data_IF_832860918187
#
_entry.id   IF_832860918187
#
_cell.length_a   1.000
_cell.length_b   1.000
_cell.length_c   1.000
_cell.angle_alpha   90.00
_cell.angle_beta   90.00
_cell.angle_gamma   90.00
#
_symmetry.space_group_name_H-M   'P 1'
#
loop_
_entity.id
_entity.type
_entity.pdbx_description
1 polymer ?
#
# COMPACT_ATOMS: atom_id res chain seq x y z
N UNK A 1 -31.99 -13.07 -7.73
CA UNK A 1 -30.77 -12.30 -7.70
C UNK A 1 -29.96 -13.11 -5.75
N UNK A 2 -28.97 -12.97 -5.91
CA UNK A 2 -28.52 -13.39 -4.72
C UNK A 2 -28.34 -12.56 -3.41
N UNK A 3 -28.52 -12.58 -2.12
CA UNK A 3 -28.63 -12.19 -1.48
C UNK A 3 -27.43 -11.34 -0.90
N UNK A 4 -27.32 -10.30 -0.03
CA UNK A 4 -25.73 -10.18 0.40
C UNK A 4 -25.24 -10.78 1.45
N UNK A 5 -26.04 -11.36 1.94
CA UNK A 5 -25.37 -12.66 3.01
C UNK A 5 -24.94 -13.89 1.89
N UNK A 6 -25.15 -14.15 1.13
CA UNK A 6 -24.98 -15.15 0.26
C UNK A 6 -23.55 -14.74 -0.71
N UNK A 7 -23.75 -13.60 -1.09
CA UNK A 7 -22.58 -12.82 -1.79
C UNK A 7 -21.48 -12.89 -0.96
N UNK A 8 -21.98 -12.76 0.42
CA UNK A 8 -20.68 -12.50 1.40
C UNK A 8 -19.87 -13.89 1.62
N UNK A 9 -20.80 -14.83 2.31
CA UNK A 9 -20.49 -15.94 1.92
C UNK A 9 -19.17 -16.75 0.97
N UNK A 10 -19.56 -16.35 -0.26
CA UNK A 10 -18.92 -16.72 -1.00
C UNK A 10 -17.67 -15.87 -1.77
N UNK A 11 -17.60 -14.67 -1.36
CA UNK A 11 -16.58 -14.06 -1.21
C UNK A 11 -15.13 -14.68 -0.61
N UNK A 12 -16.13 -15.02 1.13
CA UNK A 12 -15.00 -15.16 2.14
C UNK A 12 -13.86 -16.43 1.57
N UNK A 13 -14.44 -17.43 0.58
CA UNK A 13 -13.93 -18.73 0.28
C UNK A 13 -12.82 -18.10 -0.29
N UNK A 14 -12.54 -17.00 -1.26
CA UNK A 14 -11.36 -16.42 -2.02
C UNK A 14 -10.14 -15.48 -0.72
N UNK A 15 -10.41 -15.73 0.31
CA UNK A 15 -9.46 -15.00 1.32
C UNK A 15 -9.09 -15.89 2.19
N UNK A 16 -9.73 -17.39 2.12
CA UNK A 16 -8.75 -18.54 2.60
C UNK A 16 -7.95 -19.00 2.47
N UNK A 17 -6.99 -19.58 3.19
CA UNK A 17 -5.67 -20.08 2.48
C UNK A 17 -5.92 -21.88 2.29
N UNK A 18 -6.16 -22.12 0.83
CA UNK A 18 -6.70 -23.25 0.91
C UNK A 18 -5.73 -24.00 1.34
N UNK A 19 -6.20 -25.25 2.23
CA UNK A 19 -5.74 -26.33 2.51
C UNK A 19 -5.69 -27.37 1.76
N UNK A 20 -4.67 -28.42 1.52
CA UNK A 20 -4.49 -29.23 -0.11
C UNK A 20 -5.96 -30.43 -0.20
N UNK A 21 -6.50 -30.24 1.08
CA UNK A 21 -7.93 -31.20 1.58
C UNK A 21 -9.29 -30.30 0.09
N UNK A 22 -8.95 -29.08 -0.14
CA UNK A 22 -10.38 -28.81 -0.71
C UNK A 22 -9.50 -29.56 -2.26
N UNK A 23 -10.86 -30.33 -2.58
CA UNK A 23 -10.80 -31.04 -4.01
C UNK A 23 -10.16 -29.74 -5.17
N UNK A 24 -9.26 -29.52 -5.31
CA UNK A 24 -8.79 -29.13 -6.92
C UNK A 24 -9.20 -29.67 -7.89
N UNK A 25 -10.22 -29.12 -8.80
CA UNK A 25 -10.95 -30.06 -9.97
C UNK A 25 -9.77 -29.96 -10.63
N UNK A 26 -9.60 -31.34 -11.17
CA UNK A 26 -7.93 -32.09 -11.99
C UNK A 26 -8.36 -31.40 -13.18
N UNK A 27 -7.42 -30.78 -13.54
CA UNK A 27 -6.84 -30.16 -14.75
C UNK A 27 -7.48 -30.22 -15.96
N UNK A 28 -8.08 -31.77 -16.39
CA UNK A 28 -8.66 -32.19 -16.96
C UNK A 28 -9.88 -31.98 -17.56
N UNK A 29 -11.09 -31.36 -16.83
CA UNK A 29 -12.57 -30.91 -16.98
C UNK A 29 -12.32 -29.61 -16.86
N UNK A 30 -11.44 -28.81 -16.86
CA UNK A 30 -11.58 -27.29 -16.40
C UNK A 30 -11.85 -26.68 -17.46
N UNK A 31 -13.37 -25.48 -17.68
CA UNK A 31 -12.83 -24.89 -18.87
C UNK A 31 -11.91 -23.96 -19.33
N UNK A 32 -11.95 -23.71 -20.58
CA UNK A 32 -10.91 -22.81 -21.05
C UNK A 32 -11.19 -21.72 -20.48
N UNK A 33 -9.87 -21.17 -20.38
CA UNK A 33 -9.10 -20.42 -19.58
C UNK A 33 -10.13 -18.76 -20.58
N UNK A 34 -10.84 -18.06 -19.53
CA UNK A 34 -11.65 -16.60 -20.22
C UNK A 34 -10.46 -15.93 -21.05
N UNK A 35 -10.73 -15.60 -22.37
CA UNK A 35 -10.22 -14.38 -22.96
C UNK A 35 -10.34 -13.65 -22.34
N UNK A 36 -10.53 -12.43 -21.34
CA UNK A 36 -10.50 -11.72 -20.67
C UNK A 36 -9.08 -11.71 -20.24
N UNK A 37 -9.27 -13.10 -19.40
CA UNK A 37 -7.73 -12.80 -18.35
C UNK A 37 -6.00 -13.26 -19.46
N UNK A 38 -6.87 -13.48 -20.44
CA UNK A 38 -5.04 -13.51 -21.66
C UNK A 38 -4.18 -12.22 -21.10
N UNK A 39 -2.87 -12.58 -20.91
CA UNK A 39 -1.94 -11.48 -20.47
C UNK A 39 -1.84 -11.25 -19.20
N UNK A 40 -2.48 -11.92 -18.55
CA UNK A 40 -2.39 -11.78 -17.00
C UNK A 40 -1.36 -12.64 -16.56
N UNK A 41 -0.76 -12.50 -15.03
CA UNK A 41 0.57 -13.88 -14.86
C UNK A 41 1.78 -13.38 -14.99
N UNK A 42 2.03 -12.24 -15.11
CA UNK A 42 3.11 -11.79 -15.90
C UNK A 42 4.10 -11.21 -14.22
N UNK A 43 3.56 -11.09 -12.87
CA UNK A 43 3.90 -10.88 -12.02
C UNK A 43 4.07 -12.41 -11.23
N UNK A 44 5.11 -13.19 -11.37
CA UNK A 44 5.72 -14.95 -10.60
C UNK A 44 5.00 -14.97 -9.39
N UNK A 45 3.80 -16.35 -9.03
CA UNK A 45 3.78 -16.78 -7.82
C UNK A 45 5.08 -16.61 -7.45
N UNK A 46 4.11 -16.34 -6.14
CA UNK A 46 5.64 -16.71 -4.37
C UNK A 46 6.52 -15.27 -4.53
N UNK A 47 6.15 -14.54 -5.53
CA UNK A 47 7.60 -13.08 -5.77
C UNK A 47 5.98 -12.31 -4.49
N UNK A 48 6.85 -11.12 -3.77
CA UNK A 48 6.34 -9.87 -2.87
C UNK A 48 5.40 -9.21 -4.09
N UNK A 49 4.11 -8.98 -4.02
CA UNK A 49 3.49 -7.98 -4.52
C UNK A 49 3.71 -6.93 -3.90
N UNK A 50 4.12 -5.59 -4.42
CA UNK A 50 4.12 -4.18 -4.03
C UNK A 50 3.24 -3.14 -4.36
N UNK A 51 2.64 -2.49 -3.36
CA UNK A 51 1.92 -1.22 -3.55
C UNK A 51 2.46 0.03 -4.48
N UNK A 52 3.54 -0.11 -4.90
CA UNK A 52 4.58 1.09 -5.06
C UNK A 52 5.27 0.50 -6.50
N UNK A 53 5.10 -0.93 -7.22
CA UNK A 53 5.84 -1.01 -8.30
C UNK A 53 4.84 -0.99 -9.25
N UNK A 54 4.76 -0.12 -10.24
CA UNK A 54 4.30 0.55 -11.20
C UNK A 54 3.72 -0.92 -12.28
N UNK A 55 4.81 -1.77 -12.33
CA UNK A 55 4.56 -2.76 -12.83
C UNK A 55 3.81 -3.76 -12.78
N UNK A 56 3.84 -3.68 -10.89
CA UNK A 56 2.61 -4.39 -10.43
C UNK A 56 1.56 -4.31 -10.32
N UNK A 57 1.27 -2.63 -10.26
CA UNK A 57 0.37 -2.44 -9.99
C UNK A 57 -0.55 -2.85 -11.48
N UNK A 58 0.16 -2.10 -12.69
CA UNK A 58 -0.35 -2.38 -14.24
C UNK A 58 -1.11 -3.67 -14.48
N UNK A 59 -0.21 -4.48 -13.49
CA UNK A 59 -1.45 -6.07 -13.89
C UNK A 59 -2.44 -5.86 -12.48
N UNK A 60 -2.17 -5.73 -11.44
CA UNK A 60 -3.27 -5.44 -10.96
C UNK A 60 -4.42 -4.73 -11.41
N UNK A 61 -4.44 -3.62 -12.04
CA UNK A 61 -5.12 -2.87 -12.50
C UNK A 61 -6.15 -3.79 -14.09
N UNK A 62 -4.90 -4.01 -14.49
CA UNK A 62 -5.83 -4.77 -15.58
C UNK A 62 -6.60 -6.16 -14.88
N UNK A 63 -6.37 -6.81 -13.74
CA UNK A 63 -7.24 -7.72 -13.29
C UNK A 63 -8.92 -6.78 -12.75
N UNK A 64 -8.40 -5.92 -11.85
CA UNK A 64 -9.29 -5.41 -11.26
C UNK A 64 -10.63 -4.48 -12.16
N UNK A 65 -10.30 -3.94 -13.35
CA UNK A 65 -10.52 -3.67 -13.95
C UNK A 65 -11.65 -4.86 -14.82
N UNK A 66 -11.10 -6.50 -15.50
CA UNK A 66 -11.54 -7.27 -15.92
C UNK A 66 -12.76 -7.57 -14.85
N UNK A 67 -12.45 -7.96 -13.33
CA UNK A 67 -13.52 -8.50 -12.65
C UNK A 67 -14.52 -7.03 -12.01
N UNK A 68 -14.41 -5.78 -12.56
CA UNK A 68 -15.33 -4.61 -12.59
C UNK A 68 -16.39 -4.83 -13.46
N UNK A 69 -15.59 -5.07 -14.79
CA UNK A 69 -16.81 -4.84 -16.00
C UNK A 69 -17.04 -6.81 -16.02
N UNK A 70 -16.70 -7.76 -15.05
CA UNK A 70 -17.77 -8.41 -15.19
C UNK A 70 -19.12 -8.02 -15.10
N UNK A 71 -20.24 -9.10 -15.56
CA UNK A 71 -21.79 -8.79 -16.50
C UNK A 71 -22.15 -8.73 -14.88
N UNK A 72 -22.43 -9.83 -14.38
CA UNK A 72 -23.16 -10.10 -12.89
C UNK A 72 -22.23 -10.78 -11.59
N UNK A 73 -22.83 -11.02 -10.67
CA UNK A 73 -22.09 -11.52 -9.84
C UNK A 73 -21.56 -13.32 -9.72
N UNK A 74 -21.99 -13.95 -10.74
CA UNK A 74 -21.54 -15.20 -11.29
C UNK A 74 -20.53 -15.21 -11.85
N UNK A 75 -20.35 -14.08 -13.21
CA UNK A 75 -19.19 -13.72 -13.98
C UNK A 75 -18.02 -13.06 -12.76
N UNK A 76 -18.19 -12.29 -12.41
CA UNK A 76 -17.52 -12.21 -11.20
C UNK A 76 -16.83 -13.07 -10.81
N UNK A 77 -17.36 -14.15 -10.21
CA UNK A 77 -17.00 -15.36 -9.22
C UNK A 77 -15.96 -15.97 -10.45
N UNK A 78 -16.50 -16.70 -11.71
CA UNK A 78 -15.84 -17.35 -12.27
C UNK A 78 -14.99 -16.88 -13.35
N UNK A 79 -14.64 -15.67 -13.27
CA UNK A 79 -13.39 -14.66 -13.40
C UNK A 79 -12.49 -14.62 -12.71
N UNK A 80 -12.86 -14.89 -10.78
CA UNK A 80 -12.02 -14.43 -9.98
C UNK A 80 -11.31 -15.74 -9.51
N UNK A 81 -12.17 -17.24 -9.50
CA UNK A 81 -11.55 -17.93 -9.66
C UNK A 81 -10.43 -19.06 -10.17
N UNK A 82 -10.94 -18.38 -11.83
CA UNK A 82 -9.58 -18.86 -12.88
C UNK A 82 -8.09 -18.02 -12.53
N UNK A 83 -8.92 -16.66 -12.25
CA UNK A 83 -7.70 -15.37 -12.04
C UNK A 83 -6.62 -15.34 -10.55
N UNK A 84 -7.58 -16.47 -9.58
CA UNK A 84 -6.79 -16.85 -8.85
C UNK A 84 -5.73 -17.79 -8.74
N UNK A 85 -5.73 -18.43 -9.91
CA UNK A 85 -5.20 -19.72 -10.14
C UNK A 85 -3.83 -19.02 -11.03
N UNK A 86 -3.73 -18.00 -11.95
CA UNK A 86 -3.22 -17.95 -13.04
C UNK A 86 -2.19 -16.54 -12.30
N UNK A 87 -2.35 -15.40 -11.50
CA UNK A 87 -1.77 -14.52 -11.07
C UNK A 87 -1.25 -14.74 -10.14
N UNK A 88 -0.32 -13.79 -9.35
CA UNK A 88 0.24 -13.67 -7.81
C UNK A 88 -0.47 -13.82 -6.99
N UNK A 89 -0.58 -14.32 -6.11
CA UNK A 89 -1.55 -14.49 -4.78
C UNK A 89 -1.54 -12.91 -3.88
N UNK A 90 -0.89 -12.09 -3.35
CA UNK A 90 -0.52 -10.85 -3.35
C UNK A 90 -1.42 -9.95 -4.58
N UNK A 91 -1.34 -9.90 -5.51
CA UNK A 91 -2.39 -9.18 -6.93
C UNK A 91 -3.07 -9.67 -6.77
N UNK A 92 -3.49 -10.84 -6.75
CA UNK A 92 -4.82 -11.49 -6.28
C UNK A 92 -5.79 -10.95 -5.99
N UNK A 93 -5.56 -10.63 -4.71
CA UNK A 93 -6.13 -10.11 -3.38
C UNK A 93 -6.10 -8.91 -3.00
N UNK A 94 -4.92 -8.07 -3.66
CA UNK A 94 -5.48 -6.80 -3.71
C UNK A 94 -6.62 -6.32 -5.17
N UNK A 95 -6.31 -6.78 -6.46
CA UNK A 95 -7.26 -6.52 -7.44
C UNK A 95 -8.96 -6.93 -6.47
N UNK A 96 -9.16 -7.87 -6.30
CA UNK A 96 -10.20 -8.76 -5.75
C UNK A 96 -11.07 -7.95 -5.05
N UNK A 97 -10.38 -7.62 -3.70
CA UNK A 97 -10.43 -6.73 -2.69
C UNK A 97 -10.87 -5.29 -3.54
N UNK A 98 -10.05 -4.31 -4.54
CA UNK A 98 -10.65 -2.94 -5.01
C UNK A 98 -11.87 -3.58 -5.93
N UNK A 99 -11.95 -4.93 -6.85
CA UNK A 99 -13.16 -4.52 -7.50
C UNK A 99 -14.43 -5.07 -6.05
N UNK A 100 -14.06 -5.48 -5.34
CA UNK A 100 -15.78 -5.94 -4.42
C UNK A 100 -16.13 -4.78 -3.74
N UNK A 101 -15.21 -3.96 -3.32
CA UNK A 101 -15.16 -1.99 -3.19
C UNK A 101 -16.13 -1.06 -4.09
N UNK A 102 -15.86 -1.30 -5.26
CA UNK A 102 -16.16 -0.10 -5.92
C UNK A 102 -17.20 -1.14 -6.66
N UNK A 103 -17.38 -2.35 -7.39
CA UNK A 103 -18.75 -2.93 -8.07
C UNK A 103 -20.19 -2.50 -7.43
N UNK A 104 -20.71 -2.14 -8.43
CA UNK A 104 -22.49 -1.87 -7.62
C UNK A 104 -23.07 -2.47 -7.45
N UNK A 105 -22.83 -4.01 -7.80
CA UNK A 105 -23.76 -5.59 -7.34
C UNK A 105 -22.91 -6.21 -6.03
N UNK A 106 -22.25 -5.43 -5.81
CA UNK A 106 -21.36 -5.69 -3.97
C UNK A 106 -21.93 -4.83 -3.09
N UNK A 107 -22.21 -4.05 -3.09
CA UNK A 107 -22.86 -3.04 -1.94
C UNK A 107 -23.59 -3.54 -1.13
N UNK A 108 -22.96 -3.13 0.08
CA UNK A 108 -23.34 -4.19 1.24
C UNK A 108 -22.11 -5.26 2.04
N UNK A 109 -21.67 -6.10 0.69
CA UNK A 109 -20.82 -7.27 1.04
C UNK A 109 -19.18 -6.32 1.48
N UNK A 110 -18.52 -7.00 2.37
CA UNK A 110 -17.07 -6.34 3.07
C UNK A 110 -15.84 -7.32 2.52
N UNK A 111 -15.43 -6.65 2.24
CA UNK A 111 -13.89 -7.25 1.97
C UNK A 111 -13.61 -8.06 3.54
N UNK A 112 -13.15 -9.22 4.12
CA UNK A 112 -12.79 -9.56 5.55
C UNK A 112 -11.84 -8.85 5.93
N UNK A 113 -11.31 -8.76 7.60
CA UNK A 113 -10.41 -8.18 8.33
C UNK A 113 -8.98 -8.61 7.60
N UNK A 114 -8.36 -7.54 7.08
CA UNK A 114 -6.94 -8.25 6.33
C UNK A 114 -6.41 -8.79 6.92
N UNK A 115 -5.87 -8.77 8.10
CA UNK A 115 -5.38 -9.03 9.54
C UNK A 115 -5.90 -10.77 9.32
N UNK A 116 -6.91 -10.87 9.36
CA UNK A 116 -7.42 -12.53 9.64
C UNK A 116 -7.23 -13.11 8.05
N UNK A 117 -7.39 -12.09 6.97
CA UNK A 117 -6.77 -12.95 5.84
C UNK A 117 -5.42 -13.70 5.47
N UNK A 118 -4.53 -12.38 6.22
CA UNK A 118 -3.16 -12.33 5.58
C UNK A 118 -2.71 -12.24 6.96
N UNK A 119 -2.44 -12.74 8.06
CA UNK A 119 -1.87 -12.60 9.54
C UNK A 119 -0.53 -12.12 9.36
N UNK A 120 0.15 -12.96 8.35
CA UNK A 120 1.51 -12.91 7.86
C UNK A 120 2.09 -11.51 7.84
N UNK A 121 1.42 -10.57 7.54
CA UNK A 121 1.61 -8.96 7.11
C UNK A 121 1.83 -8.46 8.04
N UNK A 122 1.21 -8.99 9.38
CA UNK A 122 1.06 -8.17 10.67
C UNK A 122 1.36 -9.13 11.92
N UNK A 123 1.87 -10.48 11.91
CA UNK A 123 1.94 -11.29 13.02
C UNK A 123 3.95 -11.21 12.77
N UNK A 124 4.78 -11.49 13.83
CA UNK A 124 6.40 -11.72 13.53
C UNK A 124 6.37 -13.38 13.00
N UNK A 125 6.80 -13.45 12.38
CA UNK A 125 7.01 -15.13 11.73
C UNK A 125 7.44 -15.66 13.03
N UNK A 126 7.86 -15.98 14.23
CA UNK A 126 8.16 -16.34 15.34
C UNK A 126 6.37 -16.97 16.08
N UNK A 127 5.87 -15.69 15.62
CA UNK A 127 4.51 -16.29 16.54
C UNK A 127 3.65 -17.34 15.73
N UNK A 128 4.05 -16.80 14.64
CA UNK A 128 3.14 -17.83 13.64
C UNK A 128 3.86 -19.43 13.79
N UNK A 129 4.61 -19.43 13.30
CA UNK A 129 5.72 -20.98 13.46
C UNK A 129 5.74 -21.21 14.58
N UNK A 130 4.90 -20.92 16.12
CA UNK A 130 4.60 -21.18 17.07
C UNK A 130 3.18 -21.99 16.85
N UNK A 131 2.70 -21.17 16.22
CA UNK A 131 1.15 -21.17 16.74
C UNK A 131 0.75 -22.83 15.82
N UNK A 132 1.77 -22.29 14.51
CA UNK A 132 1.66 -24.13 13.50
C UNK A 132 2.57 -24.83 14.27
N UNK A 133 3.14 -24.80 14.88
CA UNK A 133 3.63 -25.85 15.98
C UNK A 133 2.47 -26.32 16.88
N UNK A 134 2.21 -25.78 17.11
CA UNK A 134 1.16 -26.33 18.45
C UNK A 134 0.02 -26.55 17.96
N UNK A 135 -0.73 -26.26 17.08
CA UNK A 135 -1.31 -27.12 15.77
C UNK A 135 -1.04 -28.10 15.57
N UNK A 136 0.01 -28.56 14.90
CA UNK A 136 0.55 -29.50 14.69
C UNK A 136 0.10 -31.07 15.96
N UNK A 137 0.36 -30.24 17.13
CA UNK A 137 -0.19 -31.40 18.38
C UNK A 137 -1.01 -31.15 19.52
N UNK A 138 -2.30 -29.95 18.17
CA UNK A 138 -3.35 -30.36 19.36
C UNK A 138 -4.58 -31.34 19.11
N UNK A 139 -4.92 -31.41 20.25
CA UNK A 139 -5.55 -32.65 20.43
C UNK A 139 -7.28 -32.81 20.42
N UNK A 140 -7.76 -31.88 20.56
CA UNK A 140 -9.33 -30.95 20.65
C UNK A 140 -9.11 -29.62 19.36
N UNK A 141 -10.79 -29.65 19.72
CA UNK A 141 -10.99 -28.02 18.63
C UNK A 141 -10.64 -27.04 19.51
N UNK A 142 -10.10 -26.87 20.55
CA UNK A 142 -9.96 -25.68 21.59
C UNK A 142 -9.11 -24.43 20.86
N UNK A 143 -9.50 -23.38 20.74
CA UNK A 143 -8.83 -22.11 20.12
C UNK A 143 -6.94 -22.40 20.70
N UNK A 144 -6.00 -22.28 20.09
CA UNK A 144 -4.66 -22.06 20.27
C UNK A 144 -4.39 -20.45 20.71
N UNK A 145 -3.56 -20.47 22.03
CA UNK A 145 -3.43 -18.87 22.17
C UNK A 145 -1.84 -18.84 22.31
N UNK A 146 -1.25 -17.78 21.36
CA UNK A 146 0.06 -17.53 21.73
C UNK A 146 0.36 -15.91 21.51
N UNK A 147 1.48 -15.99 22.83
CA UNK A 147 1.67 -14.74 23.10
C UNK A 147 2.71 -14.06 21.86
N UNK A 148 2.16 -12.72 21.57
CA UNK A 148 2.96 -12.35 20.33
C UNK A 148 4.42 -12.29 20.80
N UNK A 149 5.41 -12.17 19.92
CA UNK A 149 7.15 -12.50 19.67
C UNK A 149 7.53 -11.01 19.58
N UNK A 150 8.09 -10.23 20.25
CA UNK A 150 9.24 -8.91 20.36
C UNK A 150 9.55 -8.45 19.57
N UNK A 151 9.71 -7.76 18.59
CA UNK A 151 10.57 -7.60 17.31
C UNK A 151 12.02 -6.51 17.83
N UNK A 152 11.92 -6.08 18.91
CA UNK A 152 13.13 -5.49 19.46
C UNK A 152 13.55 -4.69 21.03
N UNK A 153 14.40 -4.39 21.08
CA UNK A 153 14.74 -4.07 22.81
C UNK A 153 14.98 -2.35 22.80
N UNK A 154 14.98 -2.14 24.23
CA UNK A 154 15.12 -1.07 24.40
C UNK A 154 17.26 -0.08 24.28
N UNK A 155 17.37 -0.57 23.40
CA UNK A 155 18.93 0.08 23.11
C UNK A 155 18.51 0.90 22.10
N UNK A 156 17.63 0.94 21.14
CA UNK A 156 16.95 1.68 19.61
C UNK A 156 15.71 2.21 20.91
N UNK A 157 15.65 3.89 20.80
CA UNK A 157 14.78 4.43 21.19
C UNK A 157 13.23 4.63 20.35
N UNK A 158 13.78 3.78 19.39
CA UNK A 158 11.95 3.81 18.14
C UNK A 158 11.61 2.56 18.64
N UNK A 159 12.02 1.84 19.58
CA UNK A 159 11.26 0.78 20.28
C UNK A 159 9.87 0.62 21.17
N UNK A 160 10.55 1.62 21.44
CA UNK A 160 9.57 2.53 22.48
C UNK A 160 8.12 2.69 21.72
N UNK A 161 8.14 2.58 20.57
CA UNK A 161 6.92 3.26 19.30
C UNK A 161 6.35 1.86 18.85
N UNK A 162 6.91 0.74 19.15
CA UNK A 162 6.38 -0.36 18.33
C UNK A 162 4.94 -0.57 18.68
N UNK A 163 4.36 -0.33 19.67
CA UNK A 163 2.78 -0.22 20.00
C UNK A 163 2.10 0.14 19.23
N UNK A 164 2.87 1.48 18.30
CA UNK A 164 2.02 2.60 17.37
C UNK A 164 2.42 1.96 15.72
N UNK A 165 3.78 1.83 15.55
CA UNK A 165 4.18 1.57 14.31
C UNK A 165 3.79 0.04 13.77
N UNK A 166 3.51 -0.73 15.01
CA UNK A 166 3.34 -2.52 14.38
C UNK A 166 1.85 -2.51 15.31
N UNK A 167 1.05 -1.45 15.44
CA UNK A 167 -0.45 -1.86 15.77
C UNK A 167 -0.90 -2.47 14.35
N UNK A 168 -2.16 -3.35 14.82
CA UNK A 168 -2.74 -3.68 13.22
C UNK A 168 -3.74 -2.92 12.82
N UNK A 169 -3.63 -2.31 13.41
CA UNK A 169 -5.22 -0.90 13.12
C UNK A 169 -4.88 -0.06 12.48
N UNK A 170 -3.43 0.82 12.44
CA UNK A 170 -3.00 1.65 11.53
C UNK A 170 -2.74 0.83 10.69
N UNK A 171 -2.06 -0.44 10.48
CA UNK A 171 -1.16 -0.43 9.33
C UNK A 171 -2.35 -1.10 8.44
N UNK A 172 -3.34 -1.88 8.68
CA UNK A 172 -4.67 -2.11 7.88
C UNK A 172 -5.59 -0.88 7.44
N UNK A 173 -5.52 0.21 8.13
CA UNK A 173 -5.94 1.71 7.67
C UNK A 173 -5.23 2.22 6.37
N UNK A 174 -3.91 2.47 6.65
CA UNK A 174 -3.08 2.66 5.69
C UNK A 174 -2.89 1.60 4.12
N UNK A 175 -3.37 0.29 4.18
CA UNK A 175 -3.59 -0.79 3.50
C UNK A 175 -5.13 -0.70 2.57
N UNK A 176 -5.76 -0.47 3.43
CA UNK A 176 -7.44 -0.09 3.62
C UNK A 176 -7.39 0.96 2.42
N UNK A 177 -7.02 2.68 3.09
CA UNK A 177 -6.87 3.95 2.00
C UNK A 177 -6.67 3.77 0.36
N UNK A 178 -5.10 2.97 0.47
CA UNK A 178 -5.02 2.03 -0.86
C UNK A 178 -5.86 1.39 -1.65
N UNK A 179 -6.77 0.49 -1.24
CA UNK A 179 -7.95 -0.18 -1.77
C UNK A 179 -8.97 0.91 -2.02
N UNK A 180 -9.33 1.99 -1.44
CA UNK A 180 -9.96 3.39 -1.41
C UNK A 180 -9.90 4.32 -3.07
N UNK A 181 -8.62 4.19 -2.60
CA UNK A 181 -8.23 5.14 -3.81
C UNK A 181 -7.00 4.31 -4.27
N UNK A 182 -6.73 3.49 -5.28
CA UNK A 182 -5.29 2.93 -5.94
C UNK A 182 -5.07 4.19 -6.84
N UNK A 183 -3.60 3.81 -6.69
CA UNK A 183 -2.72 4.50 -7.98
C UNK A 183 -3.14 4.53 -9.22
N UNK A 184 -3.50 3.41 -9.69
CA UNK A 184 -3.90 3.14 -10.94
C UNK A 184 -5.28 3.45 -11.65
N UNK A 185 -6.30 3.68 -10.68
CA UNK A 185 -7.56 3.92 -10.87
C UNK A 185 -7.80 4.65 -12.04
N UNK A 186 -8.31 4.51 -13.17
CA UNK A 186 -8.66 5.20 -14.44
C UNK A 186 -9.94 5.74 -14.50
N UNK A 187 -10.67 6.78 -14.27
CA UNK A 187 -12.28 7.02 -14.08
C UNK A 187 -13.28 6.88 -15.18
N UNK A 188 -12.58 6.64 -16.52
CA UNK A 188 -12.75 6.45 -18.05
C UNK A 188 -13.51 4.90 -17.91
N UNK A 189 -12.50 4.19 -17.27
CA UNK A 189 -13.05 2.65 -17.35
C UNK A 189 -13.87 2.19 -16.12
N UNK A 190 -14.02 2.77 -15.13
CA UNK A 190 -14.56 2.64 -13.49
C UNK A 190 -15.83 3.44 -13.85
N UNK A 191 -15.57 4.13 -14.64
CA UNK A 191 -16.69 4.91 -14.66
C UNK A 191 -17.40 5.97 -13.30
N UNK A 192 -16.49 6.13 -12.77
CA UNK A 192 -16.26 6.63 -11.24
C UNK A 192 -15.33 7.51 -10.94
N UNK A 193 -15.21 8.64 -10.73
CA UNK A 193 -14.07 9.51 -10.19
C UNK A 193 -13.97 9.45 -8.99
N UNK A 194 -12.91 9.28 -8.35
CA UNK A 194 -12.73 9.88 -7.19
C UNK A 194 -12.02 11.48 -6.53
N UNK A 195 -12.91 11.89 -6.15
CA UNK A 195 -12.98 13.25 -5.83
C UNK A 195 -12.32 13.72 -5.66
N UNK A 196 -11.00 14.81 -5.43
CA UNK A 196 -9.92 15.27 -4.45
C UNK A 196 -8.97 14.43 -4.20
N UNK A 197 -8.65 12.83 -4.87
CA UNK A 197 -7.69 11.74 -4.98
C UNK A 197 -6.42 12.75 -4.03
N UNK A 198 -6.02 13.41 -4.69
CA UNK A 198 -4.55 13.98 -4.45
C UNK A 198 -4.49 14.56 -3.32
N UNK A 199 -5.41 15.56 -2.99
CA UNK A 199 -5.66 16.04 -1.99
C UNK A 199 -5.56 14.89 -0.91
N UNK A 200 -6.88 14.13 -0.91
CA UNK A 200 -6.60 13.44 0.25
C UNK A 200 -5.22 11.99 -0.08
N UNK A 201 -4.36 11.94 -0.51
CA UNK A 201 -3.31 11.52 -0.50
C UNK A 201 -2.65 12.27 0.70
N UNK A 202 -2.48 13.94 0.49
CA UNK A 202 -1.73 14.42 1.28
C UNK A 202 -2.32 14.62 2.50
N UNK A 203 -3.66 14.50 2.67
CA UNK A 203 -4.66 15.07 4.11
C UNK A 203 -4.19 13.86 4.86
N UNK A 204 -4.24 12.57 4.14
CA UNK A 204 -4.14 11.35 4.99
C UNK A 204 -2.53 10.92 5.53
N UNK A 205 -1.89 11.10 4.86
CA UNK A 205 -0.50 11.01 5.01
C UNK A 205 0.65 12.10 6.06
N UNK A 206 -0.49 13.41 6.02
CA UNK A 206 0.21 14.58 6.65
C UNK A 206 -0.44 13.79 8.07
N UNK A 207 -1.84 13.26 8.39
CA UNK A 207 -2.65 13.16 9.52
C UNK A 207 -1.63 12.08 10.12
N UNK A 208 -1.51 10.63 9.56
CA UNK A 208 -0.65 9.62 9.92
C UNK A 208 0.63 10.54 10.65
N UNK A 209 1.85 11.35 9.77
CA UNK A 209 3.00 12.03 10.37
C UNK A 209 2.33 12.73 11.41
N UNK A 210 1.69 13.09 12.00
CA UNK A 210 1.25 14.18 12.65
C UNK A 210 0.55 13.26 13.61
N UNK A 211 0.14 12.35 13.75
CA UNK A 211 -0.29 11.52 14.82
C UNK A 211 1.07 11.02 15.34
N UNK A 212 1.90 10.15 14.64
CA UNK A 212 3.60 10.02 15.11
C UNK A 212 3.97 10.77 15.93
N UNK A 213 4.20 12.04 15.75
CA UNK A 213 4.96 13.07 16.48
C UNK A 213 3.92 12.88 17.46
N UNK A 214 2.82 12.89 17.93
CA UNK A 214 2.14 12.91 18.56
C UNK A 214 3.06 11.90 19.82
N UNK A 215 2.93 10.76 19.04
CA UNK A 215 3.15 9.28 19.82
C UNK A 215 4.54 9.82 20.72
N UNK A 216 5.84 10.31 19.46
CA UNK A 216 6.72 10.76 19.67
C UNK A 216 6.87 11.76 21.08
N UNK A 217 6.36 12.81 20.81
CA UNK A 217 6.49 13.82 22.33
C UNK A 217 6.05 13.36 23.39
N UNK A 218 5.17 12.67 23.02
CA UNK A 218 4.39 11.67 24.17
C UNK A 218 5.47 10.82 25.33
N UNK A 219 6.43 10.46 24.45
CA UNK A 219 7.23 9.88 24.91
C UNK A 219 8.58 10.43 25.32
N UNK A 220 8.21 11.51 25.18
CA UNK A 220 9.75 12.43 25.69
C UNK A 220 11.04 12.45 24.17
N UNK A 221 10.38 11.59 23.13
CA UNK A 221 11.06 12.18 21.76
C UNK A 221 11.14 12.85 20.91
N UNK A 222 11.78 13.50 19.88
CA UNK A 222 11.58 14.77 19.50
C UNK A 222 11.12 14.26 17.99
N UNK A 223 10.35 15.47 17.43
CA UNK A 223 9.55 14.91 16.16
C UNK A 223 10.27 14.47 15.32
N UNK A 224 9.66 13.73 14.39
CA UNK A 224 10.51 13.06 13.07
C UNK A 224 10.81 14.39 11.91
N UNK A 225 12.40 13.73 11.92
CA UNK A 225 13.37 14.80 11.00
C UNK A 225 12.98 14.02 9.87
N UNK A 226 12.77 14.80 8.61
CA UNK A 226 12.37 14.78 7.39
C UNK A 226 13.90 14.23 6.52
N UNK A 227 13.45 13.01 5.59
CA UNK A 227 14.47 12.56 4.94
C UNK A 227 14.59 13.19 3.66
N UNK A 228 15.43 14.88 3.90
CA UNK A 228 14.90 15.67 2.59
C UNK A 228 16.36 15.51 1.44
N UNK A 229 17.87 14.83 2.40
CA UNK A 229 18.95 14.53 1.61
C UNK A 229 19.17 13.46 1.55
N UNK A 230 19.53 12.84 0.26
CA UNK A 230 19.24 11.62 -0.36
C UNK A 230 20.51 10.94 0.27
N UNK A 231 21.32 12.22 0.37
CA UNK A 231 23.22 11.53 0.74
C UNK A 231 23.12 10.94 2.38
N UNK A 232 21.95 11.09 3.13
CA UNK A 232 21.82 10.88 4.63
C UNK A 232 21.95 9.26 4.77
N UNK A 233 22.14 8.61 5.75
CA UNK A 233 22.07 7.48 6.20
C UNK A 233 21.09 7.07 6.63
N UNK A 234 20.29 5.85 6.85
CA UNK A 234 19.21 5.55 7.42
C UNK A 234 19.70 4.70 8.67
N UNK A 235 18.41 4.47 9.60
CA UNK A 235 18.64 4.11 10.77
C UNK A 235 18.19 2.47 10.22
N UNK A 236 18.47 1.54 11.20
CA UNK A 236 18.53 0.04 11.01
C UNK A 236 16.71 -0.41 10.93
N UNK A 237 16.47 -1.08 10.71
CA UNK A 237 14.82 -1.92 11.08
C UNK A 237 14.87 -3.62 10.57
N UNK A 238 14.38 -4.07 11.53
CA UNK A 238 14.00 -5.56 11.13
C UNK A 238 12.64 -6.09 11.40
N UNK A 239 11.57 -6.30 10.85
CA UNK A 239 10.46 -6.20 11.07
C UNK A 239 9.70 -7.63 11.70
N UNK A 240 10.82 -8.59 11.58
CA UNK A 240 10.13 -10.16 12.09
C UNK A 240 9.24 -10.68 11.03
N UNK A 241 8.71 -9.73 9.91
CA UNK A 241 7.90 -10.62 9.28
C UNK A 241 8.09 -11.47 7.92
N UNK A 242 7.24 -12.79 7.50
CA UNK A 242 7.38 -13.27 6.46
C UNK A 242 6.08 -13.69 5.68
N UNK A 243 6.61 -13.56 4.10
CA UNK A 243 5.39 -13.69 3.94
C UNK A 243 5.23 -15.57 3.04
N UNK A 244 3.48 -15.97 3.08
CA UNK A 244 3.34 -17.00 2.75
C UNK A 244 2.82 -17.22 1.77
N UNK A 245 2.61 -18.30 1.29
CA UNK A 245 2.40 -18.56 -0.63
C UNK A 245 1.29 -19.34 -0.31
N UNK A 246 -0.08 -19.04 -0.93
CA UNK A 246 -1.31 -19.07 -0.67
C UNK A 246 -1.50 -20.24 -1.72
N UNK A 247 -0.59 -21.41 -1.72
CA UNK A 247 -0.50 -22.26 -2.69
C UNK A 247 -1.54 -23.71 -2.65
N UNK A 248 -2.47 -24.00 -3.10
CA UNK A 248 -3.56 -25.23 -2.81
C UNK A 248 -2.83 -26.26 -2.97
N UNK A 249 -1.74 -26.53 -3.82
CA UNK A 249 -1.39 -27.89 -3.99
C UNK A 249 -0.11 -28.60 -2.72
N UNK A 250 -0.17 -27.50 -1.97
CA UNK A 250 0.74 -27.67 -0.50
C UNK A 250 -0.09 -27.87 0.62
N UNK A 251 0.16 -28.94 1.43
CA UNK A 251 -0.63 -29.23 2.78
C UNK A 251 0.40 -28.48 3.77
N UNK A 252 1.19 -28.04 3.53
CA UNK A 252 2.11 -26.83 4.59
C UNK A 252 2.30 -25.31 4.03
N UNK A 253 2.01 -24.18 4.69
CA UNK A 253 2.33 -23.08 4.04
C UNK A 253 3.73 -22.99 3.52
N UNK A 254 3.86 -22.51 2.42
CA UNK A 254 5.17 -21.77 2.15
C UNK A 254 5.29 -20.36 2.30
N UNK A 255 6.66 -19.84 2.63
CA UNK A 255 7.36 -19.44 2.52
C UNK A 255 7.94 -18.25 1.39
N UNK A 256 7.40 -17.16 1.29
CA UNK A 256 8.59 -16.38 0.08
C UNK A 256 9.88 -15.84 0.82
N UNK A 257 9.66 -16.30 1.78
CA UNK A 257 10.80 -15.63 2.33
C UNK A 257 10.33 -14.23 3.06
N UNK A 258 11.43 -14.09 4.15
CA UNK A 258 11.31 -13.04 5.01
C UNK A 258 11.34 -11.80 4.39
N UNK A 259 10.93 -10.59 4.83
CA UNK A 259 10.90 -9.34 4.31
C UNK A 259 12.19 -9.12 4.81
N UNK A 260 13.32 -8.36 3.74
CA UNK A 260 14.64 -7.92 4.30
C UNK A 260 15.21 -6.85 5.11
N UNK A 261 15.68 -7.45 6.03
CA UNK A 261 15.94 -6.18 7.23
C UNK A 261 17.16 -5.34 6.74
N UNK A 262 17.17 -3.74 7.27
CA UNK A 262 18.17 -2.84 6.52
C UNK A 262 18.70 -2.80 8.15
N UNK A 263 20.10 -2.68 7.86
CA UNK A 263 21.07 -2.79 8.70
C UNK A 263 21.50 -1.19 8.87
N UNK A 264 22.29 -0.28 10.05
CA UNK A 264 22.62 0.70 10.32
C UNK A 264 23.38 1.37 9.24
N UNK A 265 22.86 3.00 8.89
CA UNK A 265 24.63 3.25 7.96
C UNK A 265 24.55 2.98 6.27
N UNK A 266 23.54 2.37 6.39
CA UNK A 266 23.13 2.14 4.95
C UNK A 266 22.09 3.51 4.01
N UNK A 267 22.20 3.86 2.62
CA UNK A 267 21.68 5.25 2.08
C UNK A 267 20.85 4.71 0.82
N UNK A 268 20.76 5.51 0.13
CA UNK A 268 19.92 5.40 -0.73
C UNK A 268 21.00 4.99 -2.14
N UNK A 269 21.05 4.14 -2.77
CA UNK A 269 21.89 3.43 -3.77
C UNK A 269 20.38 3.33 -5.34
N UNK A 270 21.49 3.20 -6.33
CA UNK A 270 20.58 3.05 -7.66
C UNK A 270 20.19 1.67 -7.76
N UNK A 271 18.58 1.81 -8.36
CA UNK A 271 18.10 0.33 -8.64
C UNK A 271 18.81 0.07 -9.95
N UNK A 272 19.15 -1.18 -9.85
CA UNK A 272 19.62 -1.28 -11.21
C UNK A 272 18.89 -3.38 -11.78
N UNK A 273 18.04 -3.50 -10.76
CA UNK A 273 17.41 -4.73 -11.09
C UNK A 273 16.70 -4.87 -12.20
N UNK A 274 16.06 -6.00 -12.72
CA UNK A 274 15.10 -5.95 -14.35
C UNK A 274 13.81 -5.93 -13.51
N UNK A 275 13.25 -5.81 -12.20
CA UNK A 275 11.95 -5.94 -11.55
C UNK A 275 11.83 -4.68 -10.78
N UNK A 276 12.57 -3.58 -10.61
CA UNK A 276 12.62 -2.41 -9.77
C UNK A 276 14.07 -1.78 -10.60
N UNK A 277 13.88 -0.38 -11.07
CA UNK A 277 14.58 0.76 -11.66
C UNK A 277 14.34 2.10 -11.19
N UNK A 278 15.22 2.66 -11.09
CA UNK A 278 15.36 4.18 -10.20
C UNK A 278 16.74 4.63 -9.65
N UNK A 279 16.92 5.57 -10.43
CA UNK A 279 18.12 6.42 -10.20
C UNK A 279 18.11 7.01 -9.48
N UNK A 280 19.09 7.77 -8.35
CA UNK A 280 18.94 8.53 -6.68
C UNK A 280 19.00 10.28 -7.90
N UNK A 281 20.09 10.16 -8.97
CA UNK A 281 19.52 11.67 -9.76
C UNK A 281 18.30 11.87 -10.06
N UNK A 282 18.00 10.87 -10.73
CA UNK A 282 16.43 10.76 -11.08
C UNK A 282 15.35 11.02 -9.72
N UNK A 283 15.60 10.78 -8.68
CA UNK A 283 14.60 11.11 -7.77
C UNK A 283 15.15 12.46 -7.40
N UNK A 284 16.35 12.84 -7.72
CA UNK A 284 16.82 14.66 -7.09
C UNK A 284 16.07 15.29 -8.35
N UNK A 285 15.68 14.85 -9.42
CA UNK A 285 15.64 15.81 -10.50
C UNK A 285 13.75 15.88 -10.16
N UNK A 286 13.17 14.76 -10.41
CA UNK A 286 11.72 14.80 -9.90
C UNK A 286 11.15 15.84 -8.74
N UNK A 287 12.15 15.54 -7.52
CA UNK A 287 12.00 16.92 -6.07
C UNK A 287 11.76 17.79 -6.81
N UNK A 288 13.01 18.03 -7.69
CA UNK A 288 13.33 19.87 -7.90
C UNK A 288 12.01 20.43 -8.82
N UNK A 289 11.79 19.66 -9.91
CA UNK A 289 10.57 19.71 -10.65
C UNK A 289 9.49 19.81 -10.07
N UNK A 290 9.23 19.42 -9.06
CA UNK A 290 7.42 19.44 -8.29
C UNK A 290 8.27 20.49 -7.46
N UNK A 291 8.88 20.65 -6.62
CA UNK A 291 9.29 21.88 -5.72
C UNK A 291 9.27 23.04 -6.48
N UNK A 292 9.61 23.45 -7.95
CA UNK A 292 9.35 24.38 -8.70
C UNK A 292 8.52 24.66 -9.06
N UNK A 293 7.83 23.68 -9.35
CA UNK A 293 6.01 23.60 -9.93
C UNK A 293 5.12 24.47 -8.65
N UNK A 294 5.36 23.62 -7.62
CA UNK A 294 5.32 24.35 -6.24
C UNK A 294 5.06 25.66 -5.79
N UNK A 295 6.46 26.21 -5.94
CA UNK A 295 6.83 27.60 -5.80
C UNK A 295 6.13 28.46 -7.26
N UNK A 296 6.43 28.04 -8.52
CA UNK A 296 5.97 28.93 -9.41
C UNK A 296 4.37 29.54 -8.91
N UNK A 297 3.41 28.08 -8.53
CA UNK A 297 1.57 27.90 -8.27
C UNK A 297 1.65 27.10 -9.90
N UNK A 298 2.53 27.05 -10.61
CA UNK A 298 2.00 26.30 -12.24
C UNK A 298 2.70 24.80 -12.58
N UNK A 299 2.35 23.86 -13.01
CA UNK A 299 2.55 22.68 -13.76
C UNK A 299 2.93 22.84 -14.94
N UNK A 300 3.13 21.66 -15.83
CA UNK A 300 3.93 21.62 -17.23
C UNK A 300 2.70 20.02 -17.04
N UNK A 301 1.87 20.24 -18.45
CA UNK A 301 1.26 19.29 -18.80
C UNK A 301 2.44 18.78 -19.86
N UNK A 302 1.57 17.19 -20.56
CA UNK A 302 2.20 16.45 -21.81
C UNK A 302 2.79 17.09 -22.89
N UNK A 303 1.77 18.23 -23.22
CA UNK A 303 1.79 19.02 -24.52
C UNK A 303 2.93 20.25 -23.91
N UNK A 304 3.41 20.25 -22.88
CA UNK A 304 4.17 21.60 -22.58
C UNK A 304 3.33 22.88 -22.23
N UNK A 305 2.18 22.91 -22.19
CA UNK A 305 1.10 23.77 -21.68
C UNK A 305 1.16 24.07 -20.03
N UNK A 306 1.40 25.56 -19.52
CA UNK A 306 1.15 25.61 -18.34
C UNK A 306 -0.25 25.70 -17.72
N UNK A 307 -0.61 25.05 -16.90
CA UNK A 307 -1.87 24.75 -15.82
C UNK A 307 -1.62 25.62 -14.55
N UNK A 308 -1.99 26.35 -14.35
CA UNK A 308 -1.58 26.99 -12.87
C UNK A 308 -2.60 26.02 -11.65
N UNK A 309 -1.29 26.03 -10.15
CA UNK A 309 -2.25 25.96 -9.27
C UNK A 309 -2.85 26.69 -8.84
N UNK A 310 -4.19 26.78 -8.71
CA UNK A 310 -5.70 27.18 -8.48
C UNK A 310 -5.55 26.54 -7.16
N UNK A 311 -6.47 27.70 -6.09
CA UNK A 311 -6.65 27.88 -4.99
C UNK A 311 -7.47 26.40 -4.23
N UNK A 312 -8.00 26.20 -5.07
CA UNK A 312 -9.34 24.70 -4.47
C UNK A 312 -8.74 23.91 -5.20
N UNK A 313 -7.88 23.73 -6.48
CA UNK A 313 -7.51 22.13 -7.03
C UNK A 313 -6.27 22.11 -7.32
N UNK A 314 -5.33 22.90 -6.77
CA UNK A 314 -3.99 22.92 -6.99
C UNK A 314 -3.34 21.61 -6.06
N UNK A 315 -3.85 21.73 -5.42
CA UNK A 315 -3.34 20.65 -4.14
C UNK A 315 -3.97 19.25 -4.28
N UNK A 316 -5.36 19.41 -5.30
CA UNK A 316 -5.24 18.11 -5.54
C UNK A 316 -4.50 17.21 -7.15
N UNK A 317 -4.00 18.24 -8.03
CA UNK A 317 -3.20 18.45 -9.02
C UNK A 317 -1.56 17.96 -8.32
N UNK A 318 -1.05 18.96 -7.67
CA UNK A 318 0.41 18.48 -6.89
C UNK A 318 0.26 16.90 -5.77
N UNK A 319 -1.09 16.58 -5.71
CA UNK A 319 -1.04 15.42 -4.85
C UNK A 319 -0.99 14.00 -5.97
N UNK A 320 -1.51 14.38 -6.96
CA UNK A 320 -1.59 13.17 -7.99
C UNK A 320 -0.52 13.28 -8.90
N UNK A 321 0.62 14.23 -8.87
CA UNK A 321 1.81 14.19 -9.04
C UNK A 321 3.18 13.63 -7.92
N UNK A 322 2.61 14.22 -6.76
CA UNK A 322 3.74 13.42 -5.99
C UNK A 322 3.88 11.75 -5.76
N UNK A 323 2.04 11.53 -5.45
CA UNK A 323 1.94 10.20 -5.46
C UNK A 323 2.13 9.27 -6.91
N UNK A 324 2.22 10.30 -7.94
CA UNK A 324 2.81 9.44 -8.67
C UNK A 324 1.46 8.50 -9.69
N UNK A 325 0.30 9.36 -9.40
CA UNK A 325 -1.12 8.29 -9.94
C UNK A 325 -1.73 8.35 -11.29
N UNK A 326 -2.32 7.51 -11.83
CA UNK A 326 -3.16 7.97 -12.87
C UNK A 326 -3.47 9.51 -14.01
N UNK A 327 -3.85 10.16 -12.53
CA UNK A 327 -3.93 11.46 -12.51
C UNK A 327 -3.08 12.73 -12.61
N UNK A 328 -1.65 12.08 -12.99
CA UNK A 328 -0.59 12.66 -12.48
C UNK A 328 -0.67 13.46 -14.29
N UNK A 329 -0.33 14.83 -14.35
CA UNK A 329 -0.52 15.13 -15.47
C UNK A 329 0.56 15.36 -16.65
N UNK A 330 1.71 14.99 -15.97
CA UNK A 330 2.63 14.86 -17.02
C UNK A 330 4.12 13.62 -15.99
N UNK A 331 3.61 12.50 -15.91
CA UNK A 331 4.06 11.48 -15.50
C UNK A 331 5.28 11.38 -15.95
N UNK A 332 6.02 11.46 -17.25
CA UNK A 332 7.23 11.29 -18.37
C UNK A 332 8.14 12.65 -17.26
N UNK A 333 7.28 13.83 -17.10
CA UNK A 333 8.30 14.94 -16.56
C UNK A 333 8.37 14.86 -14.94
N UNK A 334 7.31 14.74 -14.07
CA UNK A 334 7.32 14.81 -12.82
C UNK A 334 7.88 13.17 -12.40
N UNK A 335 7.54 12.51 -12.87
CA UNK A 335 8.22 11.03 -12.39
C UNK A 335 7.46 9.93 -11.41
N UNK A 336 7.95 9.73 -10.89
CA UNK A 336 7.36 8.10 -10.08
C UNK A 336 7.77 8.43 -8.32
N UNK A 337 7.78 9.92 -8.39
CA UNK A 337 8.56 10.60 -6.91
C UNK A 337 8.53 9.74 -6.15
N UNK A 338 7.22 9.77 -4.88
CA UNK A 338 6.29 8.63 -3.74
C UNK A 338 7.18 7.66 -3.90
N UNK A 339 6.94 6.83 -4.74
CA UNK A 339 6.87 5.49 -4.75
C UNK A 339 7.84 4.98 -5.65
N UNK A 340 8.66 5.35 -6.03
CA UNK A 340 10.32 5.27 -6.70
C UNK A 340 11.13 5.00 -4.94
N UNK A 341 10.94 6.23 -4.05
CA UNK A 341 11.14 6.85 -2.74
C UNK A 341 10.86 5.21 -2.11
N UNK A 342 9.51 5.08 -1.88
CA UNK A 342 9.58 3.51 -1.76
C UNK A 342 10.24 2.42 -1.94
N UNK A 343 10.34 2.24 -3.25
CA UNK A 343 10.92 1.07 -3.77
C UNK A 343 12.49 1.04 -3.62
N UNK A 344 13.30 2.63 -3.60
CA UNK A 344 14.53 2.00 -3.09
C UNK A 344 15.03 2.00 -1.55
N UNK A 345 14.28 2.61 -0.76
CA UNK A 345 14.17 2.31 0.66
C UNK A 345 14.20 1.12 1.22
N UNK A 346 13.30 0.24 0.36
CA UNK A 346 12.86 -1.64 0.64
C UNK A 346 13.69 -2.16 -0.16
N UNK A 347 14.83 -1.54 -1.19
CA UNK A 347 15.77 -2.84 -1.63
C UNK A 347 17.15 -2.43 -1.27
N UNK A 348 17.24 -1.46 -0.84
CA UNK A 348 19.20 -0.47 0.17
C UNK A 348 20.05 -1.91 0.31
N UNK A 349 19.34 -2.84 0.67
CA UNK A 349 20.22 -4.71 0.86
C UNK A 349 20.61 -4.95 0.00
N UNK A 350 20.17 -4.67 -0.97
CA UNK A 350 20.02 -5.41 -2.39
C UNK A 350 19.63 -4.92 -3.97
N UNK A 351 20.46 -3.70 -4.15
CA UNK A 351 19.80 -2.75 -5.24
C UNK A 351 20.10 -3.06 -6.21
N UNK A 352 20.71 -3.98 -6.75
CA UNK A 352 21.14 -4.78 -8.06
C UNK A 352 20.42 -6.39 -7.90
N UNK A 353 19.79 -7.09 -6.75
CA UNK A 353 19.22 -8.45 -6.96
C UNK A 353 20.57 -9.08 -7.56
N UNK A 354 21.33 -9.00 -6.96
CA UNK A 354 22.38 -9.98 -7.33
C UNK A 354 22.35 -11.57 -5.93
N UNK A 355 21.79 -10.74 -4.71
CA UNK A 355 21.74 -11.74 -3.89
C UNK A 355 19.90 -12.44 -3.72
N UNK A 356 19.30 -11.96 -4.69
CA UNK A 356 18.15 -12.29 -4.88
C UNK A 356 17.11 -12.40 -3.34
N UNK A 357 17.63 -11.30 -2.74
CA UNK A 357 16.70 -11.34 -1.49
C UNK A 357 14.88 -10.51 -1.64
N UNK A 358 14.27 -10.73 -0.65
CA UNK A 358 13.12 -10.45 -0.93
C UNK A 358 13.22 -8.70 -0.65
N UNK A 359 12.61 -7.45 -1.00
CA UNK A 359 11.93 -6.42 -0.58
C UNK A 359 11.95 -5.84 1.16
N UNK A 360 12.02 -5.02 1.69
CA UNK A 360 12.29 -4.91 3.27
C UNK A 360 10.61 -4.45 3.31
N UNK A 361 9.77 -4.23 4.41
CA UNK A 361 8.46 -3.43 4.98
C UNK A 361 8.11 -2.18 3.65
N UNK A 362 8.65 -1.37 3.37
CA UNK A 362 8.55 -0.49 2.66
C UNK A 362 8.07 -0.90 1.54
N UNK A 363 7.66 -1.76 0.74
CA UNK A 363 7.38 -2.56 -0.65
C UNK A 363 5.78 -2.32 -0.55
N UNK A 364 5.19 -2.26 0.56
CA UNK A 364 3.79 -3.06 0.80
C UNK A 364 3.37 -1.94 2.06
N UNK A 365 2.09 -1.72 1.63
CA UNK A 365 1.15 -0.15 2.02
C UNK A 365 0.63 -1.26 3.38
N UNK A 366 0.67 -2.31 3.41
CA UNK A 366 0.13 -3.30 4.66
C UNK A 366 1.15 -3.35 6.02
N UNK A 367 2.66 -3.03 5.58
CA UNK A 367 3.48 -3.01 6.36
C UNK A 367 4.67 -1.94 6.36
N UNK A 368 4.63 -0.74 5.44
CA UNK A 368 5.23 0.23 5.59
C UNK A 368 5.40 1.13 6.67
N UNK A 369 4.18 1.15 7.12
CA UNK A 369 3.68 1.89 8.56
C UNK A 369 4.38 1.68 10.00
N UNK A 370 5.54 0.02 9.78
CA UNK A 370 5.97 -0.33 10.40
C UNK A 370 7.87 0.40 10.37
N UNK A 371 7.89 0.68 9.32
CA UNK A 371 9.70 0.85 9.03
C UNK A 371 9.43 2.16 9.61
N UNK A 372 10.82 3.22 11.23
CA UNK A 372 10.81 4.93 10.96
C UNK A 372 10.74 5.18 10.11
N UNK A 373 11.63 5.13 9.25
CA UNK A 373 11.80 5.48 7.42
C UNK A 373 10.25 5.75 7.00
N UNK A 374 9.29 5.07 6.94
CA UNK A 374 8.04 5.64 6.88
C UNK A 374 8.15 7.04 6.89
N UNK A 375 7.98 7.40 8.16
CA UNK A 375 7.75 8.47 8.17
C UNK A 375 8.33 9.84 8.26
N UNK A 376 9.99 9.45 8.06
CA UNK A 376 10.70 9.87 7.46
C UNK A 376 10.95 10.78 6.25
N UNK A 377 10.43 9.80 5.64
CA UNK A 377 9.60 10.00 3.81
C UNK A 377 8.98 10.55 3.80
N UNK A 378 7.47 10.38 4.37
CA UNK A 378 6.50 10.81 4.49
C UNK A 378 6.47 12.24 4.83
N UNK A 379 7.42 12.53 6.38
CA UNK A 379 7.32 13.81 6.51
C UNK A 379 8.15 14.99 5.30
N UNK A 380 8.65 13.79 4.52
CA UNK A 380 9.50 14.99 3.60
C UNK A 380 8.26 15.25 2.77
N UNK A 381 7.71 14.16 2.28
CA UNK A 381 6.43 14.49 1.60
C UNK A 381 5.85 15.76 1.78
N UNK A 382 5.27 15.52 2.40
CA UNK A 382 3.84 16.69 3.44
C UNK A 382 4.92 18.00 3.68
N UNK A 383 6.10 17.93 3.71
CA UNK A 383 7.11 19.48 3.45
C UNK A 383 7.04 19.84 2.46
N UNK A 384 6.61 19.02 1.37
CA UNK A 384 6.62 19.38 -0.28
C UNK A 384 4.91 20.25 -0.62
N UNK A 385 4.43 19.93 0.35
CA UNK A 385 2.66 20.51 0.13
C UNK A 385 3.03 21.19 0.46
N UNK A 386 3.18 21.50 2.43
CA UNK A 386 3.64 22.55 2.60
C UNK A 386 4.65 23.82 2.06
N UNK A 387 5.19 23.43 1.23
CA UNK A 387 6.05 24.96 0.14
C UNK A 387 4.70 25.12 -0.54
N UNK A 388 3.73 24.35 -1.11
CA UNK A 388 2.84 24.86 -1.41
C UNK A 388 1.98 25.68 -0.76
N UNK A 389 1.41 25.16 0.16
CA UNK A 389 0.81 25.81 1.01
C UNK A 389 1.17 27.25 1.30
N UNK A 390 2.32 27.72 1.30
CA UNK A 390 3.01 28.83 1.93
C UNK A 390 2.94 29.76 0.69
N UNK A 391 2.86 29.57 -0.34
CA UNK A 391 2.18 30.52 -1.39
C UNK A 391 0.98 30.75 -1.76
N UNK A 392 0.00 29.95 -0.86
CA UNK A 392 -1.47 30.71 -0.73
C UNK A 392 -1.71 31.85 0.24
N UNK A 393 -2.88 32.21 -0.03
CA UNK A 393 -3.48 33.09 0.64
C UNK A 393 -3.60 32.59 1.93
N UNK A 394 -3.64 33.81 3.25
CA UNK A 394 -3.79 33.03 4.37
C UNK A 394 -5.33 33.49 4.49
N UNK A 395 -6.33 32.58 5.63
CA UNK A 395 -7.60 32.89 5.66
C UNK A 395 -7.51 34.40 6.15
N UNK A 396 -8.86 35.26 5.66
CA UNK A 396 -8.77 36.37 6.50
C UNK A 396 -10.11 36.17 7.24
N UNK A 397 -10.31 36.83 8.66
CA UNK A 397 -11.69 36.92 9.34
C UNK A 397 -12.90 36.40 8.99
N UNK A 398 -13.33 37.10 7.61
CA UNK A 398 -14.41 36.71 6.75
C UNK A 398 -14.70 34.97 6.13
N UNK A 399 -13.76 34.96 6.06
CA UNK A 399 -13.34 33.44 5.61
C UNK A 399 -13.57 32.57 7.05
N UNK A 400 -13.21 32.69 8.34
CA UNK A 400 -13.71 31.60 9.34
C UNK A 400 -14.87 32.20 10.44
N UNK A 401 -15.05 33.82 10.46
CA UNK A 401 -16.10 34.38 11.62
C UNK A 401 -17.24 33.90 10.99
N UNK A 402 -17.62 33.21 10.33
CA UNK A 402 -19.37 32.32 10.38
C UNK A 402 -19.21 30.99 11.08
N UNK A 403 -18.12 30.44 11.25
CA UNK A 403 -17.88 29.18 12.39
C UNK A 403 -17.89 29.22 13.32
N UNK A 404 -17.38 30.72 13.90
CA UNK A 404 -17.05 31.33 15.38
C UNK A 404 -18.62 31.20 15.97
N UNK A 405 -19.16 31.68 15.42
CA UNK A 405 -20.87 32.24 15.72
C UNK A 405 -21.61 31.36 16.52
N UNK A 406 -21.15 29.96 16.39
CA UNK A 406 -22.27 28.46 16.96
C UNK A 406 -21.49 28.47 18.56
N UNK A 407 -20.79 29.18 19.11
CA UNK A 407 -20.14 28.84 20.24
C UNK A 407 -20.79 29.77 21.41
N UNK A 408 -21.82 29.99 21.96
CA UNK A 408 -22.42 30.53 22.82
C UNK A 408 -22.33 29.77 23.55
N UNK A 409 -21.76 29.04 24.42
CA UNK A 409 -22.07 28.47 25.35
C UNK A 409 -22.35 28.81 26.61
N UNK A 410 -24.30 29.56 26.92
CA UNK A 410 -24.92 29.39 27.62
C UNK A 410 -24.24 29.17 28.70
N UNK A 411 -23.97 29.90 29.82
CA UNK A 411 -23.57 29.17 31.18
C UNK A 411 -24.23 29.44 32.02
#
# INVERSE_FOLDING_TARGET
MSTVREKQLRILSFFTYRSASSESPTTKDSPAEDIRLKGLGRLPKGVLFSGFNIVHLNEARDLYEILYAAKDFRDFLTLAEQARRLVNEGLFVYAFSVAIMHRDDLVGVKVPPFQEARPDLFIPAETIFQAIKADRKRKDDKPIIVDIFKTGNNLDPEYSLTYFREDVGINVHHFHWHLVYPLTWRPEVMRKVKDRKGELFYYMHQQMVARYDCERLGLGLKRVIPFQNFAEKFGGYSSHLTSFIDDPDHEVPQTTGNYASRSDGLGLLDLSRSDYGGQVEELERWKDRIMQAAHLGAVLDESGRVVPLAVETGIDVLGALIEASYESINSTYYGNFHNTGHNMISLVHDPDGRHKENPGVMVDTATAVRDPMFFRWHRYVDNMFTEYKNTLPSYEQTDVSGLLQKTEFSH
#
